data_IF_876711511670
#
_entry.id   IF_876711511670
#
_cell.length_a   1.000
_cell.length_b   1.000
_cell.length_c   1.000
_cell.angle_alpha   90.00
_cell.angle_beta   90.00
_cell.angle_gamma   90.00
#
_symmetry.space_group_name_H-M   'P 1'
#
loop_
_entity.id
_entity.type
_entity.pdbx_description
1 polymer ?
#
# COMPACT_ATOMS: atom_id res chain seq x y z
N UNK A 1 18.04 26.52 4.75
CA UNK A 1 18.69 25.67 4.39
C UNK A 1 17.33 24.75 3.42
N UNK A 2 17.57 25.26 2.56
CA UNK A 2 16.19 24.10 1.93
C UNK A 2 16.44 23.26 1.32
N UNK A 3 15.52 21.87 1.48
CA UNK A 3 15.94 20.67 0.82
C UNK A 3 15.80 20.78 -0.66
N UNK A 4 16.32 20.21 -1.51
CA UNK A 4 16.12 20.75 -2.81
C UNK A 4 15.19 19.54 -3.25
N UNK A 5 14.02 19.98 -3.78
CA UNK A 5 12.69 18.31 -4.20
C UNK A 5 13.22 18.94 -6.02
N UNK A 6 14.15 18.25 -6.93
CA UNK A 6 14.41 17.74 -7.76
C UNK A 6 14.04 16.18 -7.60
N UNK A 7 12.76 16.03 -8.25
CA UNK A 7 11.93 14.87 -8.61
C UNK A 7 11.75 13.75 -7.81
N UNK A 8 11.14 13.89 -6.35
CA UNK A 8 10.71 12.72 -5.70
C UNK A 8 10.30 13.46 -4.26
N UNK A 9 9.71 12.69 -4.00
CA UNK A 9 8.39 12.86 -3.19
C UNK A 9 8.78 13.65 -1.48
N UNK A 10 7.93 15.13 -1.24
CA UNK A 10 8.92 15.83 -0.15
C UNK A 10 7.82 15.64 0.80
N UNK A 11 8.18 15.60 2.31
CA UNK A 11 7.11 15.68 3.29
C UNK A 11 7.28 17.02 4.05
N UNK A 12 6.22 18.12 3.89
CA UNK A 12 6.24 19.23 4.16
C UNK A 12 6.95 19.46 5.48
N UNK A 13 8.01 20.71 5.25
CA UNK A 13 8.63 20.90 6.35
C UNK A 13 7.39 21.69 7.55
N UNK A 14 7.09 20.72 8.44
CA UNK A 14 5.86 21.44 9.32
C UNK A 14 6.12 20.59 10.57
N UNK A 15 5.90 19.68 11.15
CA UNK A 15 5.57 18.68 11.95
C UNK A 15 5.63 16.92 11.42
N UNK A 16 6.71 16.17 12.67
CA UNK A 16 6.36 15.04 12.87
C UNK A 16 5.71 14.14 11.90
N UNK A 17 6.40 14.21 10.17
CA UNK A 17 5.78 13.47 9.08
C UNK A 17 6.64 12.54 9.21
N UNK A 18 5.98 11.26 9.46
CA UNK A 18 6.68 10.05 9.73
C UNK A 18 7.25 9.40 8.52
N UNK A 19 7.93 8.57 8.13
CA UNK A 19 8.56 8.16 7.46
C UNK A 19 7.19 7.23 6.18
N UNK A 20 6.25 7.24 6.75
CA UNK A 20 4.88 6.43 6.43
C UNK A 20 4.61 7.77 5.75
N UNK A 21 4.45 8.82 5.54
CA UNK A 21 3.67 9.68 4.79
C UNK A 21 4.65 10.17 3.49
N UNK A 22 5.71 9.85 3.37
CA UNK A 22 6.14 9.70 2.14
C UNK A 22 6.18 8.20 0.99
N UNK A 23 5.62 7.13 1.88
CA UNK A 23 5.36 5.53 0.95
C UNK A 23 3.76 5.70 1.24
N UNK A 24 2.71 5.93 2.17
CA UNK A 24 1.37 5.91 1.82
C UNK A 24 0.73 6.18 0.72
N UNK A 25 0.90 7.80 0.74
CA UNK A 25 0.13 8.10 -0.53
C UNK A 25 0.57 7.92 -1.95
N UNK A 26 1.94 7.85 -2.30
CA UNK A 26 1.91 6.92 -3.90
C UNK A 26 1.35 5.23 -3.39
N UNK A 27 1.75 4.41 -2.61
CA UNK A 27 1.04 3.42 -2.88
C UNK A 27 -0.36 3.45 -2.33
N UNK A 28 -0.85 4.25 -1.76
CA UNK A 28 -2.39 4.24 -1.87
C UNK A 28 -3.31 4.50 -3.81
N UNK A 29 -1.92 5.41 -3.90
CA UNK A 29 -2.41 5.85 -5.39
C UNK A 29 -2.55 4.57 -6.43
N UNK A 30 -1.76 3.81 -6.09
CA UNK A 30 -1.34 2.80 -6.87
C UNK A 30 -2.40 1.60 -6.39
N UNK A 31 -2.73 1.25 -5.41
CA UNK A 31 -4.25 0.32 -4.86
C UNK A 31 -5.29 0.85 -5.08
N UNK A 32 -5.25 2.26 -5.65
CA UNK A 32 -6.80 2.74 -5.71
C UNK A 32 -7.12 2.54 -7.40
N UNK A 33 -6.15 2.03 -8.16
CA UNK A 33 -6.16 1.82 -9.47
C UNK A 33 -6.54 0.56 -9.87
N UNK A 34 -6.28 -0.17 -8.76
CA UNK A 34 -6.17 -1.81 -9.00
C UNK A 34 -7.93 -2.08 -8.85
N UNK A 35 -8.64 -2.81 -9.36
CA UNK A 35 -10.35 -3.21 -9.88
C UNK A 35 -10.38 -3.94 -8.33
N UNK A 36 -11.36 -3.87 -7.93
CA UNK A 36 -12.19 -4.74 -6.79
C UNK A 36 -12.09 -5.87 -7.80
N UNK A 37 -11.70 -7.19 -7.08
CA UNK A 37 -11.69 -8.63 -7.86
C UNK A 37 -10.22 -9.28 -8.16
N UNK A 38 -9.70 -7.94 -8.55
CA UNK A 38 -8.10 -8.45 -9.19
C UNK A 38 -7.32 -9.78 -8.24
N UNK A 39 -6.94 -10.61 -8.58
CA UNK A 39 -6.06 -11.18 -8.03
C UNK A 39 -4.62 -10.98 -8.31
N UNK A 40 -4.16 -10.16 -6.64
CA UNK A 40 -2.39 -9.85 -6.52
C UNK A 40 -2.21 -10.75 -5.71
N UNK A 41 -0.70 -10.52 -5.68
CA UNK A 41 0.24 -10.53 -4.46
C UNK A 41 0.56 -9.15 -3.97
N UNK A 42 0.73 -9.70 -2.61
CA UNK A 42 0.54 -8.40 -1.62
C UNK A 42 1.69 -8.58 -0.95
N UNK A 43 2.93 -7.68 -0.94
CA UNK A 43 4.37 -7.75 -0.58
C UNK A 43 4.15 -6.59 0.66
N UNK A 44 4.18 -7.59 2.30
CA UNK A 44 4.08 -6.91 3.40
C UNK A 44 5.10 -7.27 4.17
N UNK A 45 5.55 -6.30 5.37
CA UNK A 45 6.62 -6.54 6.42
C UNK A 45 5.42 -6.27 7.34
N UNK A 46 4.13 -6.71 7.51
CA UNK A 46 3.26 -7.29 8.54
C UNK A 46 4.00 -8.68 9.25
N UNK A 47 4.62 -8.32 10.51
CA UNK A 47 5.21 -9.63 10.81
C UNK A 47 4.30 -11.06 11.27
N UNK A 48 2.87 -10.25 11.11
CA UNK A 48 1.65 -11.41 11.46
C UNK A 48 1.33 -11.99 10.10
N UNK A 49 1.45 -11.26 9.25
CA UNK A 49 0.33 -12.14 7.72
C UNK A 49 1.87 -12.57 6.83
N UNK A 50 2.65 -11.90 7.13
CA UNK A 50 3.91 -12.11 5.73
C UNK A 50 3.53 -11.46 4.34
N UNK A 51 4.15 -12.20 3.61
CA UNK A 51 3.56 -11.88 2.26
C UNK A 51 1.98 -12.49 1.13
N UNK A 52 1.08 -11.83 1.13
CA UNK A 52 -0.48 -12.26 0.52
C UNK A 52 -0.21 -12.68 -0.26
N UNK A 53 -0.13 -14.10 -0.73
CA UNK A 53 0.02 -14.25 -2.43
C UNK A 53 -1.53 -14.76 -2.58
N UNK A 54 -1.69 -14.61 -4.14
CA UNK A 54 -3.35 -14.78 -4.33
C UNK A 54 -4.26 -14.39 -4.56
N UNK A 55 -4.08 -13.43 -3.23
CA UNK A 55 -5.02 -12.33 -2.71
C UNK A 55 -5.94 -11.90 -3.46
N UNK A 56 -7.32 -11.92 -3.90
CA UNK A 56 -8.29 -10.43 -4.11
C UNK A 56 -8.08 -9.34 -3.98
N UNK A 57 -8.27 -8.18 -4.45
CA UNK A 57 -8.15 -7.21 -4.19
C UNK A 57 -9.96 -6.62 -3.43
N UNK A 58 -9.39 -6.09 -2.77
CA UNK A 58 -11.63 -5.80 -2.44
C UNK A 58 -11.39 -4.21 -2.69
N UNK A 59 -11.10 -3.27 -1.92
CA UNK A 59 -10.61 -2.10 -1.58
C UNK A 59 -9.42 -1.39 -0.97
N UNK A 60 -9.13 -0.17 -0.87
CA UNK A 60 -8.21 0.73 -0.21
C UNK A 60 -8.94 1.86 -0.12
N UNK A 61 -8.93 2.29 1.24
CA UNK A 61 -9.51 3.54 1.67
C UNK A 61 -9.10 4.03 3.17
N UNK A 62 -8.81 5.15 3.69
CA UNK A 62 -8.15 5.50 4.69
C UNK A 62 -6.46 5.11 5.18
N UNK A 63 -5.92 4.55 4.14
CA UNK A 63 -4.59 3.52 3.93
C UNK A 63 -4.44 2.68 4.78
N UNK A 64 -5.99 2.04 4.48
CA UNK A 64 -5.91 0.42 4.86
C UNK A 64 -6.29 -0.42 3.81
N UNK A 65 -5.54 -1.23 3.26
CA UNK A 65 -5.98 -2.01 1.94
C UNK A 65 -6.74 -3.32 2.30
N UNK A 66 -7.53 -3.48 1.64
CA UNK A 66 -8.27 -4.58 2.11
C UNK A 66 -8.48 -5.64 1.12
N UNK A 67 -7.69 -6.69 1.26
CA UNK A 67 -7.84 -7.83 0.63
C UNK A 67 -8.67 -9.12 1.25
N UNK A 68 -9.38 -10.33 -0.17
CA UNK A 68 -9.65 -11.45 0.41
C UNK A 68 -8.81 -12.42 0.09
N UNK A 69 -8.18 -13.40 1.27
CA UNK A 69 -8.03 -14.43 0.81
C UNK A 69 -9.24 -15.70 1.22
N UNK A 70 -9.99 -16.46 0.14
CA UNK A 70 -11.38 -16.95 0.16
C UNK A 70 -11.87 -16.00 0.70
N UNK A 71 -12.52 -17.00 2.21
CA UNK A 71 -13.67 -16.03 2.34
C UNK A 71 -13.33 -15.25 3.59
N UNK A 72 -12.16 -14.88 4.18
CA UNK A 72 -11.63 -14.14 4.94
C UNK A 72 -11.04 -12.89 4.43
N UNK A 73 -11.23 -11.91 4.97
CA UNK A 73 -11.19 -10.42 4.88
C UNK A 73 -9.88 -9.94 5.48
N UNK A 74 -8.64 -9.28 5.46
CA UNK A 74 -7.69 -9.41 5.60
C UNK A 74 -7.26 -7.59 5.17
N UNK A 75 -7.18 -6.85 6.50
CA UNK A 75 -6.70 -5.09 6.59
C UNK A 75 -5.35 -5.27 6.74
N UNK A 76 -4.52 -4.47 5.45
CA UNK A 76 -2.98 -4.41 5.91
C UNK A 76 -3.04 -3.09 5.53
N UNK A 77 -2.41 -2.68 6.99
CA UNK A 77 -2.10 -0.67 6.34
C UNK A 77 -0.69 -0.69 5.28
N UNK A 78 -1.34 0.64 4.55
CA UNK A 78 -0.66 0.72 3.73
C UNK A 78 1.22 0.93 4.00
N UNK A 79 1.15 1.64 4.49
CA UNK A 79 2.80 1.98 5.59
C UNK A 79 3.40 0.40 5.65
N UNK A 80 2.83 -0.82 5.77
CA UNK A 80 3.61 -1.90 5.61
C UNK A 80 3.67 -2.48 4.11
N UNK A 81 3.05 -1.95 3.61
CA UNK A 81 3.32 -2.59 2.17
C UNK A 81 4.40 -2.02 1.32
N UNK A 82 5.41 -3.21 1.02
CA UNK A 82 6.41 -3.66 0.60
C UNK A 82 6.27 -3.16 -1.01
N UNK A 83 5.56 -3.96 -1.33
CA UNK A 83 5.27 -4.09 -3.11
C UNK A 83 4.06 -4.84 -3.44
N UNK A 84 3.22 -4.66 -4.54
CA UNK A 84 2.37 -5.24 -5.33
C UNK A 84 2.75 -6.11 -6.85
N UNK A 85 2.56 -6.79 -7.29
CA UNK A 85 2.29 -7.88 -8.05
C UNK A 85 0.74 -8.39 -8.50
N UNK A 86 0.86 -7.75 -9.38
CA UNK A 86 -0.86 -8.45 -10.35
C UNK A 86 -0.05 -9.98 -10.79
N UNK A 87 -1.11 -10.66 -11.42
CA UNK A 87 -1.06 -11.63 -12.27
C UNK A 87 -2.09 -11.08 -12.82
N UNK A 88 -1.59 -11.13 -14.39
CA UNK A 88 -2.44 -10.36 -15.70
C UNK A 88 -2.94 -10.95 -15.92
N UNK A 89 -4.07 -11.91 -15.73
CA UNK A 89 -4.82 -12.95 -16.47
C UNK A 89 -5.42 -12.05 -18.24
#
# INVERSE_FOLDING_TARGET
MACGCRGGCCPDVGGDGSLCDCCVTPMQNILEQIPAGTRITLGTVDNTSGNLQNVDFESVSDYIAIVLEGANRIAVPVCKVTGISGERL
#
